data_IF_964254548041
#
_entry.id   IF_964254548041
#
_cell.length_a   1.000
_cell.length_b   1.000
_cell.length_c   1.000
_cell.angle_alpha   90.00
_cell.angle_beta   90.00
_cell.angle_gamma   90.00
#
_symmetry.space_group_name_H-M   'P 1'
#
loop_
_entity.id
_entity.type
_entity.pdbx_description
1 polymer ?
#
# COMPACT_ATOMS: atom_id res chain seq x y z
N UNK A 1 -11.10 -21.73 -28.75
CA UNK A 1 -9.70 -22.21 -29.43
C UNK A 1 -9.01 -20.46 -30.00
N UNK A 2 -10.13 -19.53 -30.29
CA UNK A 2 -8.89 -18.27 -30.87
C UNK A 2 -7.50 -18.43 -29.90
N UNK A 3 -7.32 -17.98 -28.80
CA UNK A 3 -6.46 -17.63 -28.01
C UNK A 3 -5.04 -17.86 -28.56
N UNK A 4 -5.66 -19.76 -29.09
CA UNK A 4 -3.77 -20.27 -29.35
C UNK A 4 -3.43 -19.95 -30.78
N UNK A 5 -4.71 -19.47 -31.66
CA UNK A 5 -4.70 -19.36 -33.13
C UNK A 5 -3.73 -17.66 -33.76
N UNK A 6 -5.07 -16.93 -32.31
CA UNK A 6 -3.93 -15.52 -32.31
C UNK A 6 -2.13 -15.03 -32.05
N UNK A 7 -1.67 -16.50 -31.34
CA UNK A 7 -0.50 -16.33 -30.70
C UNK A 7 0.34 -17.26 -31.92
N UNK A 8 0.04 -18.54 -32.81
CA UNK A 8 0.17 -19.01 -33.94
C UNK A 8 0.56 -17.97 -34.76
N UNK A 9 -0.62 -17.15 -35.34
CA UNK A 9 -0.47 -15.63 -36.31
C UNK A 9 0.58 -14.82 -35.92
N UNK A 10 0.84 -14.52 -34.90
CA UNK A 10 1.75 -13.49 -34.33
C UNK A 10 3.32 -14.12 -34.15
N UNK A 11 3.17 -15.27 -34.00
CA UNK A 11 5.18 -15.96 -34.27
C UNK A 11 5.22 -16.06 -35.34
N UNK A 12 4.21 -16.25 -36.37
CA UNK A 12 4.56 -16.12 -37.84
C UNK A 12 4.92 -15.74 -38.86
N UNK A 13 4.50 -14.03 -38.55
CA UNK A 13 4.87 -12.82 -38.96
C UNK A 13 6.39 -12.14 -39.48
N UNK A 14 7.40 -12.27 -38.94
CA UNK A 14 8.54 -11.98 -38.85
C UNK A 14 9.85 -12.79 -38.68
N UNK A 15 10.19 -13.49 -38.92
CA UNK A 15 11.66 -14.21 -38.57
C UNK A 15 11.97 -15.70 -39.17
N UNK A 16 12.64 -15.49 -40.33
CA UNK A 16 13.53 -16.15 -41.10
C UNK A 16 14.12 -17.96 -40.23
N UNK A 17 14.46 -17.42 -38.90
CA UNK A 17 15.03 -18.40 -38.40
C UNK A 17 13.97 -19.23 -37.04
N UNK A 18 14.17 -20.14 -36.97
CA UNK A 18 12.73 -21.15 -36.07
C UNK A 18 13.67 -20.26 -34.66
N UNK A 19 14.75 -20.21 -34.15
CA UNK A 19 15.35 -19.85 -32.87
C UNK A 19 14.84 -18.51 -31.90
N UNK A 20 14.60 -17.42 -33.04
CA UNK A 20 14.31 -16.58 -32.53
C UNK A 20 12.87 -16.15 -32.39
N UNK A 21 11.97 -16.98 -33.09
CA UNK A 21 10.47 -17.24 -32.48
C UNK A 21 10.17 -17.38 -31.42
N UNK A 22 10.94 -18.64 -31.19
CA UNK A 22 10.97 -18.67 -29.61
C UNK A 22 11.08 -18.11 -28.60
N UNK A 23 12.39 -16.95 -28.83
CA UNK A 23 13.17 -16.07 -27.67
C UNK A 23 12.26 -15.21 -27.67
N UNK A 24 11.57 -14.97 -28.60
CA UNK A 24 10.55 -13.42 -28.66
C UNK A 24 9.46 -13.81 -27.52
N UNK A 25 8.93 -15.33 -28.07
CA UNK A 25 7.73 -15.60 -27.55
C UNK A 25 7.79 -15.79 -25.90
N UNK A 26 9.19 -15.91 -25.58
CA UNK A 26 9.43 -15.96 -23.88
C UNK A 26 9.99 -14.55 -23.83
N UNK A 27 10.40 -13.58 -24.32
CA UNK A 27 10.70 -12.13 -24.07
C UNK A 27 9.18 -11.49 -23.57
N UNK A 28 8.12 -11.77 -24.71
CA UNK A 28 6.72 -11.03 -24.11
C UNK A 28 6.00 -11.47 -22.88
N UNK A 29 6.25 -12.93 -22.80
CA UNK A 29 5.59 -13.53 -21.67
C UNK A 29 6.23 -13.38 -20.29
N UNK A 30 7.47 -13.24 -20.47
CA UNK A 30 8.42 -12.42 -19.22
C UNK A 30 7.79 -11.42 -18.82
N UNK A 31 7.60 -10.54 -19.85
CA UNK A 31 7.40 -9.20 -19.64
C UNK A 31 6.32 -9.23 -19.33
N UNK A 32 4.93 -9.69 -19.77
CA UNK A 32 3.75 -9.21 -19.43
C UNK A 32 3.23 -10.06 -17.55
N UNK A 33 4.03 -11.40 -17.95
CA UNK A 33 3.98 -12.01 -16.55
C UNK A 33 4.78 -11.34 -15.18
N UNK A 34 5.79 -10.81 -15.67
CA UNK A 34 6.69 -9.53 -14.66
C UNK A 34 5.56 -8.75 -14.10
N UNK A 35 5.06 -8.01 -15.69
CA UNK A 35 4.15 -6.77 -15.37
C UNK A 35 2.65 -6.88 -14.31
N UNK A 36 2.20 -8.12 -15.07
CA UNK A 36 0.56 -8.48 -14.34
C UNK A 36 1.43 -8.70 -12.46
N UNK A 37 2.40 -10.07 -11.80
CA UNK A 37 2.92 -9.98 -10.82
C UNK A 37 3.27 -8.95 -9.91
N UNK A 38 4.03 -7.52 -10.52
CA UNK A 38 4.54 -6.31 -9.99
C UNK A 38 3.48 -5.37 -9.62
N UNK A 39 2.61 -5.32 -10.61
CA UNK A 39 1.52 -4.35 -10.85
C UNK A 39 0.47 -5.17 -9.48
N UNK A 40 0.19 -6.12 -9.71
CA UNK A 40 -0.76 -7.21 -8.19
C UNK A 40 0.10 -6.43 -7.22
N UNK A 41 1.40 -6.74 -6.94
CA UNK A 41 2.61 -6.47 -5.53
C UNK A 41 1.87 -5.32 -5.29
N UNK A 42 2.30 -4.57 -6.34
CA UNK A 42 2.39 -3.00 -6.00
C UNK A 42 1.38 -2.42 -5.26
N UNK A 43 0.08 -2.93 -6.14
CA UNK A 43 -1.20 -2.16 -5.78
C UNK A 43 -1.58 -2.66 -4.07
N UNK A 44 -0.89 -3.55 -3.61
CA UNK A 44 -1.05 -4.12 -2.29
C UNK A 44 -0.49 -2.82 -1.47
N UNK A 45 1.22 -2.56 -2.24
CA UNK A 45 1.68 -1.59 -0.97
C UNK A 45 0.91 -0.17 -1.05
N UNK A 46 0.44 0.25 -2.19
CA UNK A 46 -0.38 1.56 -2.12
C UNK A 46 -1.46 1.40 -0.46
N UNK A 47 -2.41 0.24 -0.64
CA UNK A 47 -3.11 0.32 0.53
C UNK A 47 -2.54 0.53 1.76
N UNK A 48 -1.30 -0.53 1.92
CA UNK A 48 -0.73 -0.50 3.52
C UNK A 48 0.01 0.83 3.67
N UNK A 49 0.29 1.81 2.54
CA UNK A 49 0.44 2.83 3.19
C UNK A 49 -0.56 3.95 3.41
N UNK A 50 -1.75 4.12 2.51
CA UNK A 50 -2.74 4.53 2.97
C UNK A 50 -3.23 4.03 4.38
N UNK A 51 -3.88 2.86 4.57
CA UNK A 51 -3.87 2.78 6.21
C UNK A 51 -3.06 3.25 7.22
N UNK A 52 -1.45 2.84 6.98
CA UNK A 52 -0.38 3.63 7.40
C UNK A 52 -1.07 4.91 8.44
N UNK A 53 -1.13 6.15 6.94
CA UNK A 53 -0.89 7.41 7.16
C UNK A 53 -2.29 7.30 7.82
N UNK A 54 -3.47 6.93 7.49
CA UNK A 54 -4.99 7.10 8.41
C UNK A 54 -4.62 7.04 9.82
N UNK A 55 -4.09 5.72 9.89
CA UNK A 55 -4.01 5.10 11.57
C UNK A 55 -2.94 6.44 12.05
N UNK A 56 -2.24 7.01 11.25
CA UNK A 56 -0.67 7.72 12.18
C UNK A 56 -1.44 9.16 12.63
N UNK A 57 -2.53 8.93 11.66
CA UNK A 57 -3.23 10.90 11.89
C UNK A 57 -4.31 10.57 12.80
N UNK A 58 -4.75 9.71 12.95
CA UNK A 58 -5.97 9.49 13.82
C UNK A 58 -5.28 9.15 15.59
N UNK A 59 -3.74 8.75 15.39
CA UNK A 59 -3.29 8.46 16.61
C UNK A 59 -2.59 9.81 16.82
N UNK A 60 -2.45 10.73 15.74
CA UNK A 60 -1.95 12.19 16.97
C UNK A 60 -3.36 13.12 17.73
N UNK A 61 -4.59 12.89 16.99
CA UNK A 61 -5.86 13.28 17.30
C UNK A 61 -5.97 13.03 19.10
N UNK A 62 -5.40 11.49 18.76
CA UNK A 62 -5.62 10.64 20.33
C UNK A 62 -5.26 11.35 21.34
N UNK A 63 -3.73 10.97 20.62
CA UNK A 63 -2.64 11.47 21.84
C UNK A 63 -3.15 13.12 22.20
N UNK A 64 -3.12 13.95 21.12
CA UNK A 64 -3.88 15.48 21.80
C UNK A 64 -4.72 15.71 22.69
N UNK A 65 -5.85 14.98 22.56
CA UNK A 65 -7.27 15.03 23.47
C UNK A 65 -6.76 14.39 24.62
N UNK A 66 -5.86 13.05 24.62
CA UNK A 66 -5.43 12.70 25.88
C UNK A 66 -4.26 13.49 26.94
N UNK A 67 -3.79 14.44 26.18
CA UNK A 67 -2.82 15.36 26.67
C UNK A 67 -3.71 16.69 26.77
N UNK A 68 -4.93 16.77 26.50
CA UNK A 68 -5.62 17.91 27.07
C UNK A 68 -6.46 17.45 28.52
N UNK A 69 -7.13 16.18 28.49
CA UNK A 69 -7.51 15.67 29.77
C UNK A 69 -6.92 15.45 30.23
N UNK A 70 -5.78 15.00 30.54
CA UNK A 70 -4.51 14.78 31.87
C UNK A 70 -4.20 15.78 32.26
N UNK A 71 -4.16 17.27 31.29
CA UNK A 71 -3.87 18.68 32.10
C UNK A 71 -5.24 19.20 32.67
N UNK A 72 -6.05 18.82 32.68
CA UNK A 72 -7.64 19.16 32.89
C UNK A 72 -7.34 18.42 34.52
N UNK A 73 -7.59 17.39 34.38
CA UNK A 73 -7.34 16.63 35.77
C UNK A 73 -6.34 16.79 36.44
N UNK A 74 -5.18 17.21 36.27
CA UNK A 74 -3.93 17.44 37.10
C UNK A 74 -4.13 19.37 37.79
N UNK A 75 -4.89 20.25 36.89
CA UNK A 75 -5.52 21.32 37.37
C UNK A 75 -6.16 21.43 38.32
N UNK A 76 -7.27 20.59 37.90
CA UNK A 76 -8.31 20.10 38.87
C UNK A 76 -7.82 19.66 40.32
N UNK A 77 -7.23 19.18 39.97
CA UNK A 77 -6.58 18.01 41.39
C UNK A 77 -6.04 19.01 42.09
N UNK A 78 -5.07 19.62 41.70
CA UNK A 78 -4.16 21.08 42.20
C UNK A 78 -5.17 22.10 42.75
N UNK A 79 -6.24 22.41 42.32
CA UNK A 79 -7.26 23.79 42.69
C UNK A 79 -7.98 22.71 44.00
N UNK A 80 -8.21 21.57 43.96
CA UNK A 80 -8.97 21.13 44.90
C UNK A 80 -7.84 20.57 46.08
N UNK A 81 -6.48 20.17 46.02
CA UNK A 81 -5.68 20.47 47.17
C UNK A 81 -5.42 21.40 47.56
N UNK A 82 -5.89 22.89 47.15
CA UNK A 82 -5.22 24.14 47.44
C UNK A 82 -6.79 24.65 48.10
N UNK A 83 -7.75 24.46 47.81
CA UNK A 83 -9.15 24.77 48.75
C UNK A 83 -8.99 23.69 50.06
N UNK A 84 -8.09 22.55 49.87
CA UNK A 84 -8.95 21.58 51.12
C UNK A 84 -7.46 22.69 52.01
N UNK A 85 -6.37 22.96 51.56
CA UNK A 85 -5.39 23.16 52.30
C UNK A 85 -5.77 24.74 53.21
N UNK A 86 -6.49 25.61 52.56
CA UNK A 86 -7.21 26.86 53.14
C UNK A 86 -8.20 26.81 54.64
N UNK A 87 -8.49 25.77 54.20
CA UNK A 87 -9.72 25.17 55.72
C UNK A 87 -8.71 24.78 56.72
#
# INVERSE_FOLDING_TARGET
MLDSVGIGYLLDFNFERRRVRGLMGVVVVGVLGTAIWGGALANQLSLVYWVIGALTDDSEIVNSELGAHNNKLSITLYLVMFVVKDE
#
